data_IF_264266191892
#
_entry.id   IF_264266191892
#
_cell.length_a   1.000
_cell.length_b   1.000
_cell.length_c   1.000
_cell.angle_alpha   90.00
_cell.angle_beta   90.00
_cell.angle_gamma   90.00
#
_symmetry.space_group_name_H-M   'P 1'
#
loop_
_entity.id
_entity.type
_entity.pdbx_description
1 polymer ?
#
# COMPACT_ATOMS: atom_id res chain seq x y z
N UNK A 1 81.77 19.56 -33.82
CA UNK A 1 82.36 18.95 -32.51
C UNK A 1 81.24 18.82 -31.52
N UNK A 2 80.58 16.92 -31.69
CA UNK A 2 79.54 16.28 -31.13
C UNK A 2 80.17 15.45 -29.89
N UNK A 3 79.26 16.09 -28.92
CA UNK A 3 79.62 15.18 -27.62
C UNK A 3 78.71 14.40 -27.29
N UNK A 4 79.27 13.31 -27.23
CA UNK A 4 78.93 11.85 -27.09
C UNK A 4 78.64 11.71 -24.97
N UNK A 5 77.58 12.16 -24.68
CA UNK A 5 77.64 11.82 -23.43
C UNK A 5 76.84 10.12 -23.15
N UNK A 6 78.34 9.60 -22.59
CA UNK A 6 78.52 7.91 -22.61
C UNK A 6 77.80 8.11 -21.27
N UNK A 7 76.44 7.19 -21.52
CA UNK A 7 75.58 6.88 -20.22
C UNK A 7 76.31 6.58 -18.80
N UNK A 8 76.38 7.10 -17.73
CA UNK A 8 76.88 6.14 -16.28
C UNK A 8 75.79 6.07 -15.84
N UNK A 9 74.88 4.70 -16.39
CA UNK A 9 73.37 4.84 -16.28
C UNK A 9 73.65 3.22 -15.04
N UNK A 10 74.63 3.06 -15.11
CA UNK A 10 75.06 1.30 -14.31
C UNK A 10 76.11 1.34 -12.70
N UNK A 11 75.61 2.46 -11.90
CA UNK A 11 76.36 2.30 -10.56
C UNK A 11 75.05 2.46 -10.12
N UNK A 12 73.76 2.23 -9.71
CA UNK A 12 73.37 2.05 -8.44
C UNK A 12 73.53 0.74 -8.01
N UNK A 13 74.00 0.77 -6.49
CA UNK A 13 74.67 0.16 -5.63
C UNK A 13 73.95 -0.75 -5.29
N UNK A 14 74.20 -2.12 -5.00
CA UNK A 14 73.69 -3.35 -4.69
C UNK A 14 72.99 -2.68 -3.39
N UNK A 15 73.57 -1.76 -2.42
CA UNK A 15 73.09 -1.57 -0.69
C UNK A 15 71.61 -0.50 -1.17
N UNK A 16 71.51 -0.17 -2.15
CA UNK A 16 70.12 0.64 -1.99
C UNK A 16 69.18 -0.13 -2.54
N UNK A 17 69.10 -1.26 -2.93
CA UNK A 17 67.99 -2.26 -2.88
C UNK A 17 67.71 -2.79 -1.98
N UNK A 18 68.59 -3.18 -0.94
CA UNK A 18 68.32 -4.10 0.15
C UNK A 18 67.32 -2.94 1.51
N UNK A 19 67.75 -1.78 1.51
CA UNK A 19 66.85 -1.26 2.24
C UNK A 19 65.32 -0.51 2.34
N UNK A 20 64.92 -1.21 0.51
CA UNK A 20 63.93 -0.70 -0.15
C UNK A 20 62.80 -1.73 0.51
N UNK A 21 63.40 -3.61 0.69
CA UNK A 21 62.58 -4.75 1.01
C UNK A 21 61.70 -4.56 2.47
N UNK A 22 62.41 -4.39 2.90
CA UNK A 22 61.73 -4.24 4.58
C UNK A 22 60.82 -3.28 4.51
N UNK A 23 60.83 -2.03 3.90
CA UNK A 23 59.57 -1.35 4.23
C UNK A 23 58.37 -1.71 4.05
N UNK A 24 58.46 -2.28 2.41
CA UNK A 24 57.27 -3.24 2.16
C UNK A 24 56.34 -3.67 3.06
N UNK A 25 56.73 -5.03 3.87
CA UNK A 25 56.44 -5.59 4.72
C UNK A 25 55.59 -5.04 6.07
N UNK A 26 56.10 -3.76 6.28
CA UNK A 26 55.77 -2.98 7.64
C UNK A 26 54.45 -2.52 6.90
N UNK A 27 54.67 -2.23 5.91
CA UNK A 27 53.70 -1.22 5.42
C UNK A 27 51.95 -2.24 5.26
N UNK A 28 52.61 -3.65 4.58
CA UNK A 28 51.41 -4.32 4.28
C UNK A 28 50.42 -4.84 5.45
N UNK A 29 51.66 -4.79 6.68
CA UNK A 29 51.05 -4.86 8.06
C UNK A 29 50.14 -4.22 8.74
N UNK A 30 50.08 -2.98 8.34
CA UNK A 30 49.95 -2.10 8.77
C UNK A 30 48.57 -1.80 7.98
N UNK A 31 48.36 -1.52 6.51
CA UNK A 31 47.02 -2.09 6.08
C UNK A 31 46.13 -3.41 5.81
N UNK A 32 47.04 -4.07 6.53
CA UNK A 32 46.07 -5.45 6.59
C UNK A 32 45.51 -4.95 8.22
N UNK A 33 45.98 -4.29 9.10
CA UNK A 33 45.46 -4.00 10.69
C UNK A 33 44.43 -2.83 10.30
N UNK A 34 44.40 -2.26 9.61
CA UNK A 34 43.41 -1.07 8.93
C UNK A 34 41.99 -1.63 8.60
N UNK A 35 42.64 -2.42 7.50
CA UNK A 35 41.34 -3.46 6.42
C UNK A 35 40.40 -3.62 7.68
N UNK A 36 41.20 -4.64 8.29
CA UNK A 36 40.57 -5.47 9.82
C UNK A 36 39.62 -4.76 10.90
N UNK A 37 40.20 -3.39 10.74
CA UNK A 37 39.33 -2.53 11.45
C UNK A 37 38.49 -1.76 10.81
N UNK A 38 38.39 -1.51 9.47
CA UNK A 38 37.57 -1.15 8.60
C UNK A 38 36.30 -1.55 8.56
N UNK A 39 36.38 -3.19 8.41
CA UNK A 39 35.92 -4.43 8.03
C UNK A 39 34.98 -4.76 9.76
N UNK A 40 35.25 -4.44 10.76
CA UNK A 40 34.85 -4.62 11.69
C UNK A 40 33.69 -3.17 12.43
N UNK A 41 33.86 -2.36 11.90
CA UNK A 41 32.88 -0.66 12.21
C UNK A 41 32.07 -1.33 11.11
N UNK A 42 32.28 -2.15 9.88
CA UNK A 42 31.37 -1.76 9.14
C UNK A 42 29.80 -2.90 9.63
N UNK A 43 30.83 -4.11 10.20
CA UNK A 43 29.59 -5.07 10.57
C UNK A 43 29.00 -4.43 11.82
N UNK A 44 29.54 -3.61 12.74
CA UNK A 44 29.01 -2.77 13.91
C UNK A 44 27.96 -1.78 13.71
N UNK A 45 28.47 -0.92 12.77
CA UNK A 45 27.33 -0.48 11.93
C UNK A 45 25.97 -0.95 11.85
N UNK A 46 26.22 -1.85 10.42
CA UNK A 46 25.11 -3.29 10.17
C UNK A 46 24.36 -3.60 11.66
N UNK A 47 25.08 -4.04 12.19
CA UNK A 47 24.13 -4.36 13.58
C UNK A 47 23.40 -3.96 14.30
N UNK A 48 23.94 -2.54 14.10
CA UNK A 48 23.17 -1.29 14.90
C UNK A 48 21.98 -0.65 14.26
N UNK A 49 22.15 -0.67 12.78
CA UNK A 49 20.83 -0.61 11.86
C UNK A 49 20.24 -1.98 11.90
N UNK A 50 20.43 -2.57 11.89
CA UNK A 50 19.30 -3.85 12.24
C UNK A 50 18.58 -4.21 13.68
N UNK A 51 19.66 -3.52 14.51
CA UNK A 51 19.18 -3.25 15.91
C UNK A 51 17.86 -2.22 15.88
N UNK A 52 18.31 -1.39 15.45
CA UNK A 52 17.14 0.09 15.43
C UNK A 52 16.23 -0.11 14.35
N UNK A 53 16.06 -0.70 12.98
CA UNK A 53 15.01 -1.22 12.66
C UNK A 53 14.28 -1.93 13.24
N UNK A 54 14.78 -3.39 14.02
CA UNK A 54 14.13 -4.11 15.00
C UNK A 54 13.16 -3.25 16.04
N UNK A 55 13.93 -2.27 16.46
CA UNK A 55 13.60 -1.22 17.94
C UNK A 55 11.94 -0.53 17.14
N UNK A 56 12.15 0.12 16.28
CA UNK A 56 11.41 0.92 15.47
C UNK A 56 9.94 0.21 15.18
N UNK A 57 9.86 -1.08 14.76
CA UNK A 57 9.00 -2.06 14.72
C UNK A 57 8.43 -2.52 15.58
N UNK A 58 9.00 -2.68 16.60
CA UNK A 58 9.08 -2.66 17.89
C UNK A 58 7.72 -2.05 18.44
N UNK A 59 8.47 -0.71 18.49
CA UNK A 59 7.62 0.73 19.19
C UNK A 59 6.03 0.63 18.28
N UNK A 60 6.35 0.65 16.66
CA UNK A 60 5.14 0.94 16.09
C UNK A 60 3.88 -0.15 15.97
N UNK A 61 4.61 -1.46 15.96
CA UNK A 61 3.25 -2.41 16.89
C UNK A 61 2.56 -2.01 18.27
N UNK A 62 3.45 -1.72 19.52
CA UNK A 62 3.01 -1.41 20.61
C UNK A 62 2.00 0.02 20.46
N UNK A 63 2.14 0.73 19.57
CA UNK A 63 1.12 1.90 19.03
C UNK A 63 0.26 1.47 18.37
N UNK A 64 0.56 0.71 17.60
CA UNK A 64 -1.26 -0.03 17.01
C UNK A 64 -1.89 -0.82 18.05
N UNK A 65 -1.20 -1.12 18.60
CA UNK A 65 -2.03 -2.42 20.20
C UNK A 65 -2.51 -1.29 20.86
N UNK A 66 -2.34 -0.08 21.35
CA UNK A 66 -2.48 1.17 22.20
C UNK A 66 -3.65 1.71 21.64
N UNK A 67 -3.73 1.99 19.95
CA UNK A 67 -4.78 3.00 19.55
C UNK A 67 -6.05 1.78 19.77
N UNK A 68 -5.49 0.57 18.95
CA UNK A 68 -7.04 -0.70 19.51
C UNK A 68 -7.36 -0.82 20.33
N UNK A 69 -6.61 -0.75 21.63
CA UNK A 69 -7.30 -0.97 22.69
C UNK A 69 -8.01 0.43 22.82
N UNK A 70 -7.40 2.07 22.59
CA UNK A 70 -8.12 3.26 22.73
C UNK A 70 -9.17 3.36 22.52
N UNK A 71 -9.19 2.22 20.62
CA UNK A 71 -10.61 2.21 20.53
C UNK A 71 -11.78 1.23 20.98
N UNK A 72 -11.46 0.36 21.35
CA UNK A 72 -12.04 -1.26 22.30
C UNK A 72 -12.47 -0.21 23.47
N UNK A 73 -12.16 0.76 23.84
CA UNK A 73 -12.07 1.38 24.96
C UNK A 73 -13.28 2.27 24.99
N UNK A 74 -13.85 3.26 23.59
CA UNK A 74 -14.64 4.06 23.47
C UNK A 74 -15.70 3.74 22.73
N UNK A 75 -15.54 2.35 22.31
CA UNK A 75 -16.80 1.55 21.44
C UNK A 75 -17.58 0.99 22.77
N UNK A 76 -16.71 0.36 23.58
CA UNK A 76 -17.86 0.33 25.08
C UNK A 76 -18.24 1.14 26.18
N UNK A 77 -17.44 2.23 25.51
CA UNK A 77 -18.11 3.51 26.63
C UNK A 77 -19.09 3.82 25.86
N UNK A 78 -19.15 4.48 24.62
CA UNK A 78 -20.51 4.24 23.20
C UNK A 78 -21.32 3.75 24.11
N UNK A 79 -21.36 2.07 23.84
CA UNK A 79 -22.33 0.63 24.39
C UNK A 79 -23.15 1.25 25.44
N UNK A 80 -22.28 1.39 26.50
CA UNK A 80 -22.73 1.63 28.21
C UNK A 80 -23.71 3.59 28.28
N UNK A 81 -23.44 4.43 27.08
CA UNK A 81 -24.52 5.55 27.16
C UNK A 81 -25.24 5.05 26.17
N UNK A 82 -25.52 4.09 25.00
CA UNK A 82 -26.72 3.95 24.73
C UNK A 82 -27.91 2.69 25.39
N UNK A 83 -27.28 2.18 26.32
CA UNK A 83 -27.70 1.07 27.45
C UNK A 83 -28.36 2.10 28.47
N UNK A 84 -27.42 3.26 28.55
CA UNK A 84 -28.30 3.89 29.78
C UNK A 84 -29.63 4.74 29.50
N UNK A 85 -29.09 5.38 27.71
CA UNK A 85 -30.55 6.00 27.11
C UNK A 85 -31.59 5.04 26.71
N UNK A 86 -31.45 3.83 26.56
CA UNK A 86 -32.59 2.98 26.54
C UNK A 86 -32.81 2.75 27.87
N UNK A 87 -32.45 2.48 29.09
CA UNK A 87 -32.83 2.23 30.31
C UNK A 87 -33.66 3.13 30.70
N UNK A 88 -33.16 4.73 30.55
CA UNK A 88 -33.83 6.32 30.54
C UNK A 88 -35.15 6.18 29.87
N UNK A 89 -35.25 5.79 29.03
CA UNK A 89 -36.38 6.01 27.86
C UNK A 89 -37.68 4.92 28.63
N UNK A 90 -36.82 3.99 28.98
CA UNK A 90 -38.29 2.80 29.71
C UNK A 90 -38.61 3.28 30.78
N UNK A 91 -37.86 3.92 31.27
CA UNK A 91 -38.28 4.59 32.52
C UNK A 91 -39.78 5.72 32.77
N UNK A 92 -39.22 6.17 31.53
CA UNK A 92 -40.00 7.57 31.65
C UNK A 92 -41.68 7.12 30.42
N UNK A 93 -41.12 6.14 30.26
CA UNK A 93 -42.90 5.56 29.45
C UNK A 93 -43.89 4.78 30.46
N UNK A 94 -43.25 4.63 32.00
CA UNK A 94 -43.76 3.34 32.58
C UNK A 94 -44.67 3.77 33.44
N UNK A 95 -45.29 5.18 33.73
CA UNK A 95 -46.01 6.00 34.55
C UNK A 95 -47.32 6.32 34.07
N UNK A 96 -47.73 6.07 33.12
CA UNK A 96 -48.91 6.52 32.42
C UNK A 96 -50.39 5.53 33.23
N UNK A 97 -50.36 5.65 34.41
CA UNK A 97 -51.20 5.07 35.70
C UNK A 97 -52.52 5.69 34.95
N UNK A 98 -53.39 5.38 34.38
CA UNK A 98 -55.20 5.10 34.47
C UNK A 98 -55.75 5.06 32.96
N UNK A 99 -56.15 4.23 32.53
CA UNK A 99 -57.10 2.84 32.45
C UNK A 99 -56.92 2.02 32.15
N UNK A 100 -57.52 0.79 32.82
CA UNK A 100 -57.85 -0.25 32.17
C UNK A 100 -58.85 -0.36 31.34
N UNK A 101 -57.61 -0.53 29.60
CA UNK A 101 -58.34 -0.98 29.11
C UNK A 101 -59.06 -2.27 29.06
N UNK A 102 -59.44 -3.10 29.52
CA UNK A 102 -60.46 -4.27 29.96
C UNK A 102 -60.41 -4.77 27.85
N UNK A 103 -59.63 -4.91 27.28
CA UNK A 103 -59.05 -5.74 26.21
C UNK A 103 -59.70 -7.31 26.45
N UNK A 104 -61.37 -7.68 25.97
CA UNK A 104 -61.99 -8.94 26.24
C UNK A 104 -61.20 -10.09 24.90
N UNK A 105 -60.58 -10.92 25.91
CA UNK A 105 -59.99 -11.82 24.92
C UNK A 105 -61.17 -12.80 23.38
N UNK A 106 -61.06 -12.23 22.63
CA UNK A 106 -61.42 -13.19 21.66
C UNK A 106 -60.66 -12.77 20.39
N UNK A 107 -59.52 -13.90 19.62
CA UNK A 107 -59.14 -13.97 18.63
C UNK A 107 -58.13 -15.39 18.62
N UNK A 108 -58.65 -16.07 18.97
CA UNK A 108 -57.79 -17.71 18.30
C UNK A 108 -57.06 -16.91 17.12
N UNK A 109 -55.99 -16.60 17.07
CA UNK A 109 -55.01 -16.51 15.74
C UNK A 109 -53.91 -17.69 16.05
N UNK A 110 -54.01 -18.82 15.53
CA UNK A 110 -53.37 -20.09 15.78
C UNK A 110 -51.88 -19.39 15.60
N UNK A 111 -51.10 -19.24 16.75
CA UNK A 111 -49.73 -19.00 16.87
C UNK A 111 -49.44 -21.05 16.62
N UNK A 112 -49.16 -21.09 15.76
CA UNK A 112 -49.01 -22.19 14.56
C UNK A 112 -47.39 -21.87 15.32
N UNK A 113 -47.12 -23.22 16.40
CA UNK A 113 -45.44 -23.56 16.82
C UNK A 113 -44.71 -24.13 16.44
N UNK A 114 -44.17 -23.06 15.68
CA UNK A 114 -42.71 -23.45 14.55
C UNK A 114 -41.96 -24.09 15.54
N UNK A 115 -42.17 -24.50 15.97
CA UNK A 115 -41.18 -25.74 16.74
C UNK A 115 -39.91 -26.05 15.78
N UNK A 116 -39.02 -25.31 16.10
CA UNK A 116 -37.70 -25.57 15.25
C UNK A 116 -38.01 -24.08 14.08
N UNK A 117 -37.73 -23.46 14.14
CA UNK A 117 -38.15 -22.25 12.61
C UNK A 117 -36.56 -22.48 12.28
N UNK A 118 -36.34 -22.90 11.36
CA UNK A 118 -35.38 -22.76 10.55
C UNK A 118 -35.15 -21.55 9.93
N UNK A 119 -34.03 -20.50 10.01
CA UNK A 119 -34.38 -19.50 9.56
C UNK A 119 -34.13 -19.40 7.94
N UNK A 120 -35.21 -18.73 7.18
CA UNK A 120 -35.25 -18.31 5.98
C UNK A 120 -34.41 -18.51 4.80
N UNK A 121 -34.34 -18.92 3.96
CA UNK A 121 -33.37 -18.77 3.25
C UNK A 121 -32.51 -17.57 2.25
N UNK A 122 -31.54 -17.38 2.17
CA UNK A 122 -31.01 -15.60 2.23
C UNK A 122 -31.81 -15.35 0.93
N UNK A 123 -32.42 -16.05 0.36
CA UNK A 123 -32.56 -15.46 -1.24
C UNK A 123 -34.24 -15.21 -1.12
N UNK A 124 -34.67 -15.84 -0.10
CA UNK A 124 -36.27 -15.39 0.46
C UNK A 124 -35.79 -14.23 1.34
N UNK A 125 -35.51 -14.63 2.55
CA UNK A 125 -34.93 -13.27 2.96
C UNK A 125 -34.50 -11.98 2.46
N UNK A 126 -34.12 -11.57 1.37
CA UNK A 126 -33.41 -10.37 1.14
C UNK A 126 -35.13 -9.88 0.21
N UNK A 127 -35.86 -10.65 -0.48
CA UNK A 127 -37.19 -10.60 -0.97
C UNK A 127 -38.42 -10.24 0.09
N UNK A 128 -37.71 -10.80 1.93
CA UNK A 128 -39.01 -10.19 2.31
C UNK A 128 -40.02 -11.42 2.83
N UNK A 129 -39.49 -12.43 2.23
CA UNK A 129 -40.65 -13.94 1.69
C UNK A 129 -40.42 -15.02 2.49
N UNK A 130 -41.67 -15.42 3.38
CA UNK A 130 -41.58 -17.08 3.59
C UNK A 130 -41.18 -17.91 3.10
N UNK A 131 -40.08 -18.82 3.31
CA UNK A 131 -39.98 -20.09 2.70
C UNK A 131 -39.70 -21.38 3.36
N UNK A 132 -40.39 -22.20 2.89
CA UNK A 132 -40.26 -23.81 3.47
C UNK A 132 -39.35 -24.37 2.93
N UNK A 133 -38.51 -25.15 3.89
CA UNK A 133 -37.08 -25.84 3.42
C UNK A 133 -37.69 -27.48 3.54
N UNK A 134 -37.76 -28.20 2.41
CA UNK A 134 -38.09 -29.29 1.98
C UNK A 134 -36.94 -30.12 2.49
N UNK A 135 -36.57 -31.37 3.14
CA UNK A 135 -35.91 -32.59 3.28
C UNK A 135 -36.43 -33.40 2.06
N UNK A 136 -35.27 -33.35 1.07
CA UNK A 136 -35.49 -34.91 0.36
C UNK A 136 -35.56 -36.38 0.84
N UNK A 137 -36.29 -37.26 0.20
CA UNK A 137 -36.72 -38.31 1.13
C UNK A 137 -35.47 -39.41 1.47
N UNK A 138 -34.59 -39.05 0.58
CA UNK A 138 -32.94 -39.42 0.28
C UNK A 138 -31.77 -39.11 0.43
N UNK A 139 -31.64 -37.72 0.61
CA UNK A 139 -30.39 -36.68 0.92
C UNK A 139 -30.88 -36.00 2.33
N UNK A 140 -29.74 -35.79 3.27
CA UNK A 140 -29.62 -34.67 4.21
C UNK A 140 -29.50 -33.17 3.64
N UNK A 141 -29.74 -33.37 2.26
CA UNK A 141 -29.54 -31.84 1.68
C UNK A 141 -31.20 -31.26 1.46
N UNK A 142 -31.23 -30.02 1.81
CA UNK A 142 -32.64 -29.14 1.99
C UNK A 142 -32.75 -28.33 0.97
N UNK A 143 -33.68 -28.48 0.65
CA UNK A 143 -34.72 -27.37 -0.63
C UNK A 143 -35.61 -26.68 -0.16
N UNK A 144 -34.95 -24.93 -0.70
CA UNK A 144 -36.07 -24.19 -0.56
C UNK A 144 -37.15 -24.26 -1.85
N UNK A 145 -38.71 -24.64 -0.69
CA UNK A 145 -39.77 -24.50 -1.94
C UNK A 145 -39.95 -23.39 -3.15
N UNK A 146 -39.56 -22.07 -2.29
CA UNK A 146 -39.76 -21.00 -3.95
C UNK A 146 -38.39 -20.93 -4.38
N UNK A 147 -37.28 -21.03 -4.44
CA UNK A 147 -36.23 -20.52 -5.19
C UNK A 147 -35.78 -21.88 -5.61
N UNK A 148 -35.93 -23.40 -5.54
CA UNK A 148 -35.60 -24.50 -5.89
C UNK A 148 -33.83 -24.33 -5.23
N UNK A 149 -33.45 -23.76 -4.96
CA UNK A 149 -32.04 -23.81 -4.48
C UNK A 149 -31.88 -24.26 -2.99
N UNK A 150 -30.47 -25.50 -3.27
CA UNK A 150 -29.97 -26.05 -1.95
C UNK A 150 -29.74 -25.06 -0.49
N UNK A 151 -29.81 -25.16 0.61
CA UNK A 151 -29.25 -24.49 1.34
C UNK A 151 -28.10 -24.36 1.54
N UNK A 152 -27.20 -24.89 1.40
CA UNK A 152 -25.69 -24.67 1.23
C UNK A 152 -25.15 -23.58 -0.22
N UNK A 153 -26.00 -23.45 -0.91
CA UNK A 153 -25.98 -22.58 -2.19
C UNK A 153 -26.51 -21.14 -2.02
N UNK A 154 -27.00 -21.33 -0.80
CA UNK A 154 -27.63 -19.76 -0.98
C UNK A 154 -26.51 -18.99 0.46
N UNK A 155 -25.53 -19.37 0.41
CA UNK A 155 -24.44 -18.93 1.02
C UNK A 155 -24.33 -17.59 0.13
N UNK A 156 -24.37 -16.00 1.10
CA UNK A 156 -23.81 -15.03 0.46
C UNK A 156 -22.14 -15.06 -0.02
N UNK A 157 -21.88 -14.32 -1.41
CA UNK A 157 -21.25 -14.74 -2.20
C UNK A 157 -19.64 -14.11 -1.26
N UNK A 158 -19.66 -14.01 0.07
CA UNK A 158 -18.59 -13.06 0.59
C UNK A 158 -18.68 -13.18 1.59
N UNK A 159 -18.66 -14.07 2.46
CA UNK A 159 -18.81 -14.71 4.02
C UNK A 159 -17.56 -15.83 3.91
N UNK A 160 -17.29 -16.17 2.61
CA UNK A 160 -16.13 -17.22 2.67
C UNK A 160 -14.89 -16.52 2.39
N UNK A 161 -13.54 -16.26 3.36
CA UNK A 161 -12.94 -15.89 2.80
C UNK A 161 -11.84 -16.73 1.48
N UNK A 162 -11.36 -15.63 0.57
CA UNK A 162 -11.21 -16.33 -0.45
C UNK A 162 -9.75 -17.10 -0.45
N UNK A 163 -9.15 -17.68 0.55
CA UNK A 163 -7.83 -18.79 0.40
C UNK A 163 -7.38 -19.59 -1.09
N UNK A 164 -7.82 -18.56 -2.06
CA UNK A 164 -6.68 -19.30 -3.26
C UNK A 164 -7.05 -18.35 -4.48
N UNK A 165 -5.77 -17.68 -4.53
CA UNK A 165 -5.06 -17.31 -5.81
C UNK A 165 -6.55 -16.70 -6.61
N UNK A 166 -5.86 -14.87 -7.00
CA UNK A 166 -5.62 -14.36 -8.19
C UNK A 166 -4.50 -13.13 -7.77
N UNK A 167 -3.52 -13.54 -8.67
CA UNK A 167 -2.70 -12.09 -8.70
C UNK A 167 -3.29 -11.00 -9.84
N UNK A 168 -2.75 -9.77 -9.26
CA UNK A 168 -2.45 -8.87 -10.16
C UNK A 168 -3.23 -8.96 -11.98
N UNK A 169 -4.22 -8.00 -11.69
CA UNK A 169 -4.84 -7.76 -13.43
C UNK A 169 -5.37 -6.40 -13.05
N UNK A 170 -4.75 -5.59 -12.96
CA UNK A 170 -4.87 -3.70 -13.19
C UNK A 170 -5.04 -3.18 -14.33
N UNK A 171 -5.80 -3.89 -14.80
CA UNK A 171 -7.26 -3.74 -16.24
C UNK A 171 -8.03 -2.19 -15.95
N UNK A 172 -6.89 -0.89 -16.17
CA UNK A 172 -7.99 -0.01 -16.45
C UNK A 172 -9.18 0.33 -16.92
N UNK A 173 -9.72 1.00 -15.99
CA UNK A 173 -11.46 1.56 -15.71
C UNK A 173 -11.77 3.02 -16.43
N UNK A 174 -12.04 3.50 -17.76
CA UNK A 174 -13.01 4.11 -18.38
C UNK A 174 -12.84 5.59 -17.90
N UNK A 175 -12.01 6.18 -18.91
CA UNK A 175 -12.40 8.24 -18.83
C UNK A 175 -14.23 8.08 -18.91
N UNK A 176 -14.47 8.40 -18.31
CA UNK A 176 -16.19 9.17 -18.21
C UNK A 176 -16.66 9.75 -19.47
N UNK A 177 -17.48 9.70 -20.14
CA UNK A 177 -18.29 9.38 -20.91
C UNK A 177 -19.38 10.63 -20.16
N UNK A 178 -19.05 11.68 -20.84
CA UNK A 178 -19.54 13.22 -20.78
C UNK A 178 -21.24 13.26 -21.41
N UNK A 179 -21.96 12.96 -20.80
CA UNK A 179 -23.59 13.06 -20.70
C UNK A 179 -23.85 14.64 -20.93
N UNK A 180 -24.09 15.27 -21.18
CA UNK A 180 -25.03 16.43 -21.49
C UNK A 180 -26.55 16.58 -21.29
N UNK A 181 -26.83 17.15 -20.24
CA UNK A 181 -27.99 17.06 -19.96
C UNK A 181 -28.56 18.32 -20.18
N UNK A 182 -29.40 18.79 -21.09
CA UNK A 182 -30.01 19.99 -21.47
C UNK A 182 -31.45 19.87 -20.60
N UNK A 183 -30.72 21.07 -19.57
CA UNK A 183 -32.04 22.24 -19.12
C UNK A 183 -32.84 22.98 -19.49
N UNK A 184 -34.16 22.61 -19.19
CA UNK A 184 -35.09 23.42 -19.92
C UNK A 184 -35.89 24.20 -18.68
N UNK A 185 -35.91 25.76 -18.09
CA UNK A 185 -36.17 26.14 -17.23
C UNK A 185 -38.24 26.18 -17.44
N UNK A 186 -38.68 25.89 -16.30
CA UNK A 186 -40.00 25.70 -16.20
C UNK A 186 -40.42 27.57 -15.89
N UNK A 187 -41.21 27.79 -16.67
CA UNK A 187 -41.42 29.71 -16.08
C UNK A 187 -42.64 29.47 -15.22
N UNK A 188 -42.56 30.60 -14.31
CA UNK A 188 -43.54 30.76 -13.21
C UNK A 188 -45.33 30.96 -13.53
N UNK A 189 -45.83 30.10 -13.35
CA UNK A 189 -47.41 30.77 -12.38
C UNK A 189 -47.45 30.79 -11.13
N UNK A 190 -47.86 31.43 -10.73
CA UNK A 190 -48.17 32.21 -9.09
C UNK A 190 -49.42 31.25 -8.91
N UNK A 191 -49.35 30.57 -7.70
CA UNK A 191 -50.76 30.06 -6.87
C UNK A 191 -50.45 29.82 -5.86
N UNK A 192 -50.97 31.29 -4.92
CA UNK A 192 -50.83 31.19 -3.34
C UNK A 192 -51.88 30.20 -3.00
N UNK A 193 -51.38 29.30 -2.28
CA UNK A 193 -51.92 28.41 -1.39
C UNK A 193 -51.41 27.87 -0.14
N UNK A 194 -51.91 28.19 0.77
CA UNK A 194 -51.62 28.26 2.20
C UNK A 194 -52.00 27.07 2.54
N UNK A 195 -50.83 26.21 2.84
CA UNK A 195 -50.77 24.52 3.46
C UNK A 195 -49.49 24.22 4.51
N UNK A 196 -49.85 24.70 5.53
CA UNK A 196 -49.43 23.79 6.81
C UNK A 196 -47.78 22.87 6.38
N UNK A 197 -46.71 23.17 6.75
CA UNK A 197 -45.70 23.22 7.71
C UNK A 197 -45.47 21.36 8.05
N UNK A 198 -45.62 20.82 6.41
CA UNK A 198 -45.44 19.54 6.62
C UNK A 198 -44.41 18.45 5.72
N UNK A 199 -43.20 19.22 5.37
CA UNK A 199 -41.95 18.46 4.52
C UNK A 199 -40.79 18.72 4.74
N UNK A 200 -40.04 18.94 5.64
CA UNK A 200 -38.45 19.00 6.04
C UNK A 200 -37.78 17.58 6.39
N UNK A 201 -38.88 16.38 6.26
CA UNK A 201 -37.93 15.19 6.80
C UNK A 201 -36.87 14.10 5.39
N UNK A 202 -37.20 14.60 4.26
CA UNK A 202 -36.58 13.64 3.05
C UNK A 202 -35.11 14.01 2.74
N UNK A 203 -34.59 15.82 3.51
CA UNK A 203 -33.71 15.95 2.65
C UNK A 203 -32.44 15.68 4.11
N UNK A 204 -32.32 14.92 4.80
CA UNK A 204 -31.32 14.30 5.79
C UNK A 204 -31.32 13.36 5.34
N UNK A 205 -31.39 12.36 4.19
CA UNK A 205 -31.55 10.96 3.72
C UNK A 205 -30.11 11.41 3.06
N UNK A 206 -30.39 12.61 1.69
CA UNK A 206 -29.31 12.80 0.89
C UNK A 206 -28.44 13.59 1.29
N UNK A 207 -28.33 14.14 2.10
CA UNK A 207 -26.86 15.06 3.02
C UNK A 207 -26.09 13.79 3.94
N UNK A 208 -26.88 12.71 4.26
CA UNK A 208 -26.27 11.32 4.61
C UNK A 208 -25.58 10.93 3.53
N UNK A 209 -25.85 10.96 2.49
CA UNK A 209 -25.34 9.71 1.66
C UNK A 209 -23.99 10.54 0.83
N UNK A 210 -24.41 12.05 0.87
CA UNK A 210 -23.43 12.90 0.38
C UNK A 210 -22.22 13.18 1.51
N UNK A 211 -22.09 13.08 2.62
CA UNK A 211 -21.68 13.11 3.72
C UNK A 211 -20.52 11.86 3.84
N UNK A 212 -21.58 10.62 3.42
CA UNK A 212 -20.38 9.31 3.57
C UNK A 212 -19.29 9.67 2.01
N UNK A 213 -19.77 9.84 0.90
CA UNK A 213 -18.90 9.90 -0.24
C UNK A 213 -18.00 10.97 -0.14
N UNK A 214 -18.14 11.78 0.95
CA UNK A 214 -17.27 13.23 1.00
C UNK A 214 -15.91 12.43 2.24
N UNK A 215 -17.03 11.60 3.07
CA UNK A 215 -15.98 10.61 3.83
C UNK A 215 -14.78 10.03 3.41
N UNK A 216 -15.34 9.14 2.54
CA UNK A 216 -14.49 7.74 1.44
C UNK A 216 -13.49 8.69 0.54
N UNK A 217 -13.98 9.99 -0.19
CA UNK A 217 -13.00 10.49 -0.56
C UNK A 217 -11.83 11.11 0.14
N UNK A 218 -12.31 11.51 1.15
CA UNK A 218 -11.15 12.60 2.26
C UNK A 218 -10.50 11.39 2.38
N UNK A 219 -10.64 10.12 2.98
CA UNK A 219 -10.10 8.84 3.22
C UNK A 219 -9.31 8.04 2.01
N UNK A 220 -9.50 8.40 0.57
CA UNK A 220 -8.82 8.01 -0.89
C UNK A 220 -7.47 9.25 -0.63
N UNK A 221 -8.13 10.44 -0.37
CA UNK A 221 -7.03 11.63 -0.70
C UNK A 221 -5.72 11.04 0.59
N UNK A 222 -6.17 10.85 1.90
CA UNK A 222 -5.06 10.68 2.86
C UNK A 222 -4.32 9.29 2.30
N UNK A 223 -4.88 8.55 2.05
CA UNK A 223 -4.11 7.49 1.71
C UNK A 223 -3.31 7.31 0.38
N UNK A 224 -3.54 8.56 -0.79
CA UNK A 224 -2.85 8.40 -1.51
C UNK A 224 -1.63 9.25 -1.23
N UNK A 225 -1.67 10.53 -0.51
CA UNK A 225 -0.49 11.22 0.66
C UNK A 225 0.01 10.51 1.43
N UNK A 226 -0.20 9.54 1.82
CA UNK A 226 1.02 8.58 2.55
C UNK A 226 1.58 7.86 1.77
N UNK A 227 0.81 7.27 0.54
CA UNK A 227 1.53 6.60 -0.97
C UNK A 227 2.74 7.59 -1.17
N UNK A 228 2.49 8.37 -1.30
CA UNK A 228 3.65 9.74 -1.77
C UNK A 228 4.76 9.81 -1.15
N UNK A 229 4.53 10.16 0.42
CA UNK A 229 4.87 10.35 1.48
C UNK A 229 6.17 9.28 1.47
N UNK A 230 5.70 7.48 1.34
CA UNK A 230 6.33 6.27 1.74
C UNK A 230 7.65 6.77 0.43
N UNK A 231 7.45 6.62 -1.17
CA UNK A 231 7.48 6.78 -2.34
C UNK A 231 8.60 7.91 -2.27
N UNK A 232 8.43 8.88 -1.72
CA UNK A 232 9.84 10.32 -1.33
C UNK A 232 10.59 9.94 -0.38
N UNK A 233 10.34 9.06 0.64
CA UNK A 233 11.02 8.32 1.30
C UNK A 233 12.28 7.68 0.69
N UNK A 234 11.80 6.70 0.37
CA UNK A 234 12.18 5.68 -0.64
C UNK A 234 13.86 5.84 -1.20
N UNK A 235 12.73 7.45 -1.56
CA UNK A 235 13.68 7.76 -3.05
C UNK A 235 14.89 8.80 -2.44
N UNK A 236 14.56 9.04 -1.09
CA UNK A 236 15.73 9.87 -0.59
C UNK A 236 16.47 8.65 0.39
N UNK A 237 16.07 7.49 0.27
CA UNK A 237 17.16 6.23 0.86
C UNK A 237 17.91 6.05 -0.16
N UNK A 238 17.17 5.54 -1.10
CA UNK A 238 18.21 5.59 -2.93
C UNK A 238 19.14 6.41 -3.19
N UNK A 239 19.25 7.91 -3.02
CA UNK A 239 19.76 8.51 -3.33
C UNK A 239 21.15 8.73 -2.27
N UNK A 240 20.75 8.80 -1.15
CA UNK A 240 21.79 8.79 -0.25
C UNK A 240 22.33 7.72 -0.27
N UNK A 241 21.77 6.12 -0.70
CA UNK A 241 23.13 4.82 -1.21
C UNK A 241 23.81 5.60 -2.29
N UNK A 242 23.65 5.97 -2.66
CA UNK A 242 23.87 6.32 -4.45
C UNK A 242 25.45 7.13 -4.17
N UNK A 243 25.04 8.29 -3.54
CA UNK A 243 26.03 9.26 -2.59
C UNK A 243 26.80 8.58 -1.95
N UNK A 244 26.68 7.95 -1.06
CA UNK A 244 27.75 6.68 -0.02
C UNK A 244 28.41 6.11 -0.91
N UNK A 245 28.26 5.61 -2.58
CA UNK A 245 28.91 4.46 -3.17
C UNK A 245 29.81 5.41 -4.08
N UNK A 246 29.58 6.45 -3.87
CA UNK A 246 30.03 8.06 -5.01
C UNK A 246 31.32 8.30 -4.00
N UNK A 247 31.03 8.38 -2.58
CA UNK A 247 32.04 9.13 -1.74
C UNK A 247 33.04 7.57 -1.23
N UNK A 248 32.44 7.00 -1.35
CA UNK A 248 33.49 5.61 -1.61
C UNK A 248 34.44 5.40 -2.53
N UNK A 249 33.62 5.40 -3.84
CA UNK A 249 34.50 5.97 -4.98
C UNK A 249 35.47 6.62 -5.10
N UNK A 250 35.47 8.10 -4.77
CA UNK A 250 35.65 9.15 -4.63
C UNK A 250 37.24 9.16 -3.55
N UNK A 251 36.66 8.24 -2.31
CA UNK A 251 38.05 7.90 -1.16
C UNK A 251 39.01 6.66 -1.99
N UNK A 252 38.27 6.09 -2.77
CA UNK A 252 39.48 4.69 -3.35
C UNK A 252 40.30 5.15 -4.27
N UNK A 253 39.80 6.66 -5.07
CA UNK A 253 40.63 7.34 -6.15
C UNK A 253 41.80 8.23 -5.22
N UNK A 254 42.52 7.41 -4.88
CA UNK A 254 44.10 8.04 -4.49
C UNK A 254 44.04 9.76 -5.33
N UNK A 255 44.43 10.53 -4.00
CA UNK A 255 44.57 11.85 -4.23
C UNK A 255 45.78 12.48 -4.86
N UNK A 256 46.47 11.14 -4.94
CA UNK A 256 48.13 10.91 -5.38
C UNK A 256 47.59 10.61 -6.72
N UNK A 257 47.12 10.46 -7.37
CA UNK A 257 46.73 10.10 -8.87
C UNK A 257 46.97 11.48 -9.25
N UNK A 258 47.96 12.33 -9.35
CA UNK A 258 48.67 13.49 -10.68
C UNK A 258 48.79 12.32 -11.80
N UNK A 259 47.63 12.53 -12.40
CA UNK A 259 47.63 12.48 -13.96
C UNK A 259 49.18 12.91 -14.11
N UNK A 260 50.15 12.15 -14.85
CA UNK A 260 51.33 12.13 -15.00
C UNK A 260 51.28 13.01 -16.22
N UNK A 261 51.52 14.25 -16.62
CA UNK A 261 51.12 15.24 -17.16
C UNK A 261 51.40 14.59 -18.61
N UNK A 262 50.97 13.71 -19.67
CA UNK A 262 51.51 13.17 -20.69
C UNK A 262 52.18 13.92 -21.51
N UNK A 263 53.37 13.90 -21.45
CA UNK A 263 53.99 13.92 -22.76
C UNK A 263 53.50 14.63 -23.95
N UNK A 264 53.39 15.49 -24.74
CA UNK A 264 52.50 15.78 -25.94
C UNK A 264 53.82 14.77 -26.74
N UNK A 265 53.36 13.15 -26.93
CA UNK A 265 53.32 12.58 -27.95
C UNK A 265 52.44 12.91 -29.06
N UNK A 266 53.07 13.51 -30.16
CA UNK A 266 52.18 13.93 -31.29
C UNK A 266 51.64 12.77 -31.87
N UNK A 267 50.56 12.23 -31.54
CA UNK A 267 49.70 11.07 -32.03
C UNK A 267 49.50 11.70 -33.37
N UNK A 268 49.91 11.15 -34.80
CA UNK A 268 50.02 10.89 -36.12
C UNK A 268 48.31 11.25 -36.77
N UNK A 269 47.86 12.37 -36.82
CA UNK A 269 46.49 12.50 -37.26
C UNK A 269 45.91 11.72 -38.11
N UNK A 270 46.79 10.30 -38.45
CA UNK A 270 46.02 9.04 -39.27
C UNK A 270 45.21 8.11 -38.58
N UNK A 271 45.23 8.28 -37.25
CA UNK A 271 44.78 6.86 -36.29
C UNK A 271 43.43 7.47 -35.97
N UNK A 272 42.68 8.02 -35.82
CA UNK A 272 41.70 8.92 -35.45
C UNK A 272 40.48 9.00 -36.49
N UNK A 273 40.81 8.41 -37.29
CA UNK A 273 39.47 8.07 -38.56
C UNK A 273 38.65 6.62 -38.52
N UNK A 274 39.62 6.07 -38.03
CA UNK A 274 39.47 4.39 -38.05
C UNK A 274 38.11 4.25 -36.56
N UNK A 275 38.24 4.93 -35.43
CA UNK A 275 37.72 4.88 -34.49
C UNK A 275 35.70 5.33 -34.54
N UNK A 276 35.89 6.51 -35.57
CA UNK A 276 34.54 6.68 -35.91
C UNK A 276 33.71 6.02 -36.58
N UNK A 277 34.27 4.94 -37.32
CA UNK A 277 33.51 4.18 -38.31
C UNK A 277 32.98 2.94 -36.86
N UNK A 278 34.01 2.46 -36.14
CA UNK A 278 33.07 1.55 -35.58
C UNK A 278 32.44 2.07 -34.37
N UNK A 279 31.89 3.45 -34.35
CA UNK A 279 30.85 3.67 -33.63
C UNK A 279 29.34 4.12 -34.13
N UNK A 280 29.50 3.84 -35.71
CA UNK A 280 28.21 3.70 -35.81
C UNK A 280 28.04 2.41 -36.57
N UNK A 281 28.82 1.32 -36.37
CA UNK A 281 28.01 0.43 -36.62
C UNK A 281 27.03 -0.41 -35.30
N UNK A 282 27.69 0.12 -34.00
CA UNK A 282 26.80 -0.58 -32.71
C UNK A 282 25.48 0.43 -32.48
N UNK A 283 25.59 1.65 -33.46
CA UNK A 283 23.96 2.23 -33.16
C UNK A 283 22.99 1.93 -33.75
N UNK A 284 23.35 0.85 -34.98
CA UNK A 284 22.03 0.00 -36.03
C UNK A 284 21.18 -1.41 -34.85
N UNK A 285 21.51 -1.53 -33.26
CA UNK A 285 21.27 -2.86 -32.99
C UNK A 285 20.53 -2.72 -32.07
N UNK A 286 20.13 -1.13 -31.59
CA UNK A 286 19.03 -1.34 -30.82
C UNK A 286 17.63 -0.42 -31.31
N UNK A 287 17.14 -1.24 -32.16
CA UNK A 287 16.04 -1.12 -32.74
C UNK A 287 14.93 -1.75 -33.03
N UNK A 288 15.33 -3.06 -33.02
CA UNK A 288 14.42 -4.24 -33.04
C UNK A 288 14.04 -5.03 -32.16
N UNK A 289 13.98 -4.08 -30.54
CA UNK A 289 13.09 -4.84 -29.50
C UNK A 289 12.26 -4.24 -28.98
N UNK A 290 11.39 -3.20 -30.11
CA UNK A 290 10.40 -2.54 -29.81
C UNK A 290 8.83 -2.69 -30.28
N UNK A 291 8.86 -4.28 -30.72
CA UNK A 291 7.34 -4.89 -31.19
C UNK A 291 7.22 -5.95 -30.74
N UNK A 292 7.24 -6.47 -29.05
CA UNK A 292 6.86 -7.72 -28.97
C UNK A 292 6.24 -7.26 -27.38
N UNK A 293 4.74 -6.88 -27.69
CA UNK A 293 3.85 -7.31 -26.07
C UNK A 293 2.05 -6.87 -27.20
N UNK A 294 1.51 -7.11 -27.81
CA UNK A 294 0.09 -7.14 -28.35
C UNK A 294 -0.07 -8.22 -28.31
N UNK A 295 -0.80 -9.00 -27.12
CA UNK A 295 -1.55 -9.91 -27.10
C UNK A 295 -1.56 -10.89 -25.46
N UNK A 296 -2.11 -11.04 -24.68
CA UNK A 296 -3.24 -12.44 -24.16
C UNK A 296 -3.83 -11.49 -22.85
#
# INVERSE_FOLDING_TARGET
MSSSTTNDLTKWSDEQLHENENNNDELFEKKSAECRHRMKARKEAERRMVEEVARRKAEEEAKRKAEVEAQRRAEAEVKARAEEVVQAQSSTSGLSKGKQLRVTASGTTEVAELVGGLAPCYGCSDLGVACKMRVARSSKARSCDRCRRLRNKCERPGDAQPSQRRKREEVMSLQAGKKKARTKSPAAEDKEEDAEDCEVEENCDALGALTEVLSVMVGEMRNMAVDRRCMAAESHAQMERVLGTLEEIRGCLDLEFVPEEGSEENFDEGEVAEAAEEREALKGWNEEEEEVDESV
#
